data_IF_599568080373
#
_entry.id   IF_599568080373
#
_cell.length_a   1.000
_cell.length_b   1.000
_cell.length_c   1.000
_cell.angle_alpha   90.00
_cell.angle_beta   90.00
_cell.angle_gamma   90.00
#
_symmetry.space_group_name_H-M   'P 1'
#
loop_
_entity.id
_entity.type
_entity.pdbx_description
1 polymer ?
#
# COMPACT_ATOMS: atom_id res chain seq x y z
N UNK A 1 -3.37 -3.56 21.78
CA UNK A 1 -3.67 -4.29 20.40
C UNK A 1 -2.87 -5.60 19.65
N UNK A 2 -1.76 -4.77 19.95
CA UNK A 2 -0.38 -6.01 19.52
C UNK A 2 0.06 -7.15 20.50
N UNK A 3 -0.58 -7.33 22.13
CA UNK A 3 -0.45 -8.53 22.90
C UNK A 3 -1.62 -9.16 22.23
N UNK A 4 -3.07 -8.79 21.86
CA UNK A 4 -4.08 -9.28 21.39
C UNK A 4 -3.62 -10.36 20.03
N UNK A 5 -3.25 -9.95 19.14
CA UNK A 5 -2.20 -10.08 17.94
C UNK A 5 -1.84 -11.48 18.34
N UNK A 6 -0.64 -11.01 19.38
CA UNK A 6 0.30 -11.81 19.60
C UNK A 6 0.00 -13.12 20.29
N UNK A 7 -1.33 -12.67 20.66
CA UNK A 7 -2.42 -14.24 21.84
C UNK A 7 -2.95 -15.02 20.50
N UNK A 8 -3.02 -14.40 19.55
CA UNK A 8 -4.47 -15.05 18.44
C UNK A 8 -2.75 -15.78 17.41
N UNK A 9 -1.68 -15.19 17.38
CA UNK A 9 -0.32 -15.98 16.78
C UNK A 9 -0.13 -17.56 17.61
N UNK A 10 0.08 -17.52 18.72
CA UNK A 10 0.19 -18.18 19.58
C UNK A 10 -1.00 -19.64 19.80
N UNK A 11 -1.99 -19.15 19.15
CA UNK A 11 -3.25 -20.08 19.56
C UNK A 11 -3.34 -20.52 18.08
N UNK A 12 -2.64 -19.82 17.06
CA UNK A 12 -2.39 -20.32 15.73
C UNK A 12 -1.33 -21.24 15.70
N UNK A 13 -0.95 -21.35 16.54
CA UNK A 13 0.47 -22.17 16.27
C UNK A 13 0.52 -23.51 17.25
N UNK A 14 -0.91 -23.79 18.03
CA UNK A 14 -1.32 -24.75 18.63
C UNK A 14 -2.22 -25.61 17.85
N UNK A 15 -2.89 -27.10 18.46
CA UNK A 15 -3.90 -27.55 16.92
C UNK A 15 -5.43 -27.46 17.59
N UNK A 16 -5.55 -26.71 16.30
CA UNK A 16 -6.67 -26.29 16.68
C UNK A 16 -7.64 -27.31 15.66
N UNK A 17 -9.05 -27.32 15.51
CA UNK A 17 -10.03 -27.96 14.96
C UNK A 17 -9.92 -26.94 13.59
N UNK A 18 -10.19 -27.61 12.31
CA UNK A 18 -10.55 -26.46 11.34
C UNK A 18 -11.41 -24.98 11.33
N UNK A 19 -12.30 -25.79 12.53
CA UNK A 19 -13.72 -24.15 12.72
C UNK A 19 -12.70 -23.15 13.36
N UNK A 20 -12.34 -23.92 14.30
CA UNK A 20 -11.01 -23.07 15.32
C UNK A 20 -10.25 -22.16 14.72
N UNK A 21 -9.67 -22.77 13.82
CA UNK A 21 -8.39 -22.07 12.74
C UNK A 21 -8.95 -21.07 11.80
N UNK A 22 -10.07 -21.10 11.52
CA UNK A 22 -10.78 -20.59 10.96
C UNK A 22 -11.76 -19.21 11.63
N UNK A 23 -12.17 -19.04 12.68
CA UNK A 23 -12.27 -18.11 13.98
C UNK A 23 -11.26 -17.30 14.20
N UNK A 24 -9.75 -18.17 14.17
CA UNK A 24 -8.95 -17.42 14.70
C UNK A 24 -7.83 -17.02 13.80
N UNK A 25 -7.93 -17.45 12.74
CA UNK A 25 -7.79 -16.60 11.18
C UNK A 25 -8.16 -14.87 10.92
N UNK A 26 -9.99 -15.37 11.39
CA UNK A 26 -10.20 -14.02 11.05
C UNK A 26 -10.13 -13.01 12.22
N UNK A 27 -10.25 -13.55 13.63
CA UNK A 27 -9.68 -12.36 14.41
C UNK A 27 -8.58 -11.80 14.71
N UNK A 28 -7.42 -12.42 13.83
CA UNK A 28 -6.12 -12.25 13.45
C UNK A 28 -6.08 -10.56 12.41
N UNK A 29 -6.55 -11.27 11.38
CA UNK A 29 -7.16 -10.27 10.28
C UNK A 29 -7.92 -9.02 10.53
N UNK A 30 -9.06 -9.52 11.37
CA UNK A 30 -9.58 -8.05 11.90
C UNK A 30 -8.80 -6.89 12.86
N UNK A 31 -8.06 -7.63 13.80
CA UNK A 31 -6.81 -7.03 14.48
C UNK A 31 -5.96 -6.45 13.64
N UNK A 32 -5.68 -7.09 12.45
CA UNK A 32 -4.46 -6.01 11.74
C UNK A 32 -4.87 -5.07 10.80
N UNK A 33 -6.49 -5.43 10.66
CA UNK A 33 -7.02 -4.13 9.84
C UNK A 33 -7.28 -2.83 11.12
N UNK A 34 -7.43 -3.47 12.34
CA UNK A 34 -8.12 -2.39 13.11
C UNK A 34 -6.58 -1.54 13.86
N UNK A 35 -5.68 -2.11 13.64
CA UNK A 35 -4.31 -1.82 13.75
C UNK A 35 -4.14 -0.70 12.92
N UNK A 36 -4.60 -1.06 11.93
CA UNK A 36 -4.21 0.16 10.69
C UNK A 36 -4.93 1.40 10.74
N UNK A 37 -6.24 1.42 10.96
CA UNK A 37 -7.04 2.13 11.69
C UNK A 37 -6.92 3.10 12.52
N UNK A 38 -6.32 2.48 13.91
CA UNK A 38 -5.97 3.56 14.70
C UNK A 38 -4.42 3.84 14.84
N UNK A 39 -3.65 3.22 13.96
CA UNK A 39 -2.68 4.12 13.52
C UNK A 39 -2.71 5.29 12.20
N UNK A 40 -3.75 5.07 11.60
CA UNK A 40 -4.79 6.10 10.83
C UNK A 40 -4.80 7.14 11.53
N UNK A 41 -5.92 7.08 12.24
CA UNK A 41 -6.46 8.04 13.28
C UNK A 41 -5.26 8.98 14.08
N UNK A 42 -4.52 8.28 14.69
CA UNK A 42 -3.22 8.87 15.36
C UNK A 42 -2.34 9.28 14.16
N UNK A 43 -1.92 9.13 13.24
CA UNK A 43 -1.55 10.11 11.94
C UNK A 43 -2.00 10.83 11.59
N UNK A 44 -3.11 11.27 11.65
CA UNK A 44 -4.30 12.53 11.46
C UNK A 44 -3.93 13.52 12.64
N UNK A 45 -4.56 13.19 13.44
CA UNK A 45 -4.17 13.61 15.15
C UNK A 45 -2.65 14.64 14.67
N UNK A 46 -1.72 13.74 14.72
CA UNK A 46 -0.57 14.42 14.58
C UNK A 46 -0.17 15.00 13.67
N UNK A 47 -0.78 15.27 12.25
CA UNK A 47 -0.52 15.91 11.18
C UNK A 47 -1.11 16.92 11.66
N UNK A 48 -2.68 17.28 12.04
CA UNK A 48 -3.08 18.43 12.48
C UNK A 48 -2.72 19.17 13.67
N UNK A 49 -1.77 18.38 14.35
CA UNK A 49 -0.87 18.67 15.63
C UNK A 49 0.35 19.82 15.16
N UNK A 50 0.86 19.27 13.94
CA UNK A 50 2.05 19.75 13.58
C UNK A 50 3.14 18.98 13.94
N UNK A 51 2.62 18.25 14.60
CA UNK A 51 3.81 16.86 15.34
C UNK A 51 4.37 15.23 14.49
N UNK A 52 3.63 15.77 13.09
CA UNK A 52 4.35 14.33 12.06
C UNK A 52 5.89 14.61 11.90
N UNK A 53 6.67 13.86 12.53
CA UNK A 53 7.51 14.00 12.32
C UNK A 53 8.01 12.87 10.86
N UNK A 54 8.43 12.77 9.30
CA UNK A 54 8.64 12.33 8.78
C UNK A 54 10.58 11.64 8.71
N UNK A 55 10.46 10.37 8.48
CA UNK A 55 11.34 9.62 8.16
C UNK A 55 12.28 10.55 7.44
N UNK A 56 13.43 10.10 7.65
CA UNK A 56 14.46 10.75 6.08
C UNK A 56 16.05 9.66 5.66
N UNK A 57 15.40 8.19 5.51
CA UNK A 57 16.03 7.40 4.93
C UNK A 57 16.10 7.34 3.73
N UNK A 58 17.58 6.82 3.24
CA UNK A 58 17.26 6.10 1.70
C UNK A 58 16.87 5.02 1.37
N UNK A 59 15.90 4.85 0.95
CA UNK A 59 14.63 3.45 0.55
C UNK A 59 14.53 3.66 -1.02
N UNK A 60 14.53 2.42 -1.63
CA UNK A 60 14.13 1.80 -3.26
C UNK A 60 12.92 2.02 -3.21
N UNK A 61 12.66 2.96 -4.10
CA UNK A 61 10.95 2.96 -4.32
C UNK A 61 10.56 2.02 -5.24
N UNK A 62 11.24 1.36 -6.17
CA UNK A 62 10.12 0.01 -6.98
C UNK A 62 9.95 -0.89 -6.49
N UNK A 63 11.18 -1.41 -5.15
CA UNK A 63 10.80 -2.29 -4.16
C UNK A 63 9.49 -2.39 -3.91
N UNK A 64 9.19 -0.98 -3.15
CA UNK A 64 7.69 -0.94 -2.16
C UNK A 64 7.08 -1.21 -3.23
N UNK A 65 7.17 -0.65 -4.52
CA UNK A 65 5.77 -0.57 -5.60
C UNK A 65 5.74 -1.74 -5.86
N UNK A 66 6.50 -2.51 -6.22
CA UNK A 66 6.53 -4.19 -6.28
C UNK A 66 5.52 -4.78 -5.39
N UNK A 67 5.88 -4.44 -4.47
CA UNK A 67 5.90 -5.26 -3.10
C UNK A 67 3.88 -4.99 -3.07
N UNK A 68 3.34 -3.61 -3.06
CA UNK A 68 1.97 -3.22 -3.14
C UNK A 68 1.42 -3.52 -4.56
N UNK A 69 1.93 -3.89 -5.73
CA UNK A 69 1.31 -4.61 -6.78
C UNK A 69 1.15 -5.71 -6.86
N UNK A 70 1.90 -6.65 -5.65
CA UNK A 70 1.89 -8.07 -5.83
C UNK A 70 0.71 -8.49 -4.54
N UNK A 71 0.57 -7.35 -3.77
CA UNK A 71 -1.22 -7.27 -2.94
C UNK A 71 -1.90 -6.92 -3.56
N UNK A 72 -2.56 -6.46 -4.91
CA UNK A 72 -3.34 -5.91 -5.51
C UNK A 72 -3.42 -6.94 -6.76
N UNK A 73 -2.37 -7.92 -6.97
CA UNK A 73 -2.39 -8.43 -8.31
C UNK A 73 -3.25 -9.54 -8.41
N UNK A 74 -4.25 -10.45 -7.65
CA UNK A 74 -5.22 -11.07 -7.86
C UNK A 74 -5.98 -10.58 -7.98
N UNK A 75 -6.66 -9.65 -7.16
CA UNK A 75 -7.63 -8.92 -6.68
C UNK A 75 -8.04 -8.34 -7.70
N UNK A 76 -7.08 -7.82 -8.69
CA UNK A 76 -7.21 -6.88 -10.10
C UNK A 76 -7.48 -8.09 -11.05
N UNK A 77 -6.52 -8.95 -11.16
CA UNK A 77 -6.71 -10.05 -11.87
C UNK A 77 -8.08 -10.70 -12.08
N UNK A 78 -9.07 -11.35 -10.96
CA UNK A 78 -10.36 -11.56 -10.75
C UNK A 78 -11.44 -10.24 -11.21
N UNK A 79 -11.62 -8.91 -11.75
CA UNK A 79 -11.93 -8.47 -12.09
C UNK A 79 -11.59 -8.25 -13.43
N UNK A 80 -10.60 -8.74 -14.18
CA UNK A 80 -10.18 -8.66 -15.53
C UNK A 80 -9.65 -7.48 -15.78
N UNK A 81 -9.13 -6.90 -14.70
CA UNK A 81 -7.47 -5.77 -14.99
C UNK A 81 -6.31 -6.20 -14.97
N UNK A 82 -5.24 -5.63 -15.39
CA UNK A 82 -3.95 -5.67 -15.23
C UNK A 82 -3.43 -4.66 -14.10
N UNK A 83 -2.74 -5.02 -13.58
CA UNK A 83 -2.01 -3.60 -12.85
C UNK A 83 -0.55 -4.00 -13.54
N UNK A 84 0.07 -2.44 -13.68
CA UNK A 84 1.30 -2.20 -13.99
C UNK A 84 1.88 -1.16 -13.50
N UNK A 85 3.10 -0.90 -13.30
CA UNK A 85 3.72 0.43 -12.60
C UNK A 85 5.00 1.01 -13.98
N UNK A 86 4.93 1.93 -14.23
CA UNK A 86 5.99 2.67 -14.84
C UNK A 86 6.59 3.65 -13.75
N UNK A 87 7.79 3.42 -13.06
CA UNK A 87 8.82 4.23 -12.99
C UNK A 87 9.85 4.85 -14.19
N UNK A 88 10.05 6.15 -14.30
CA UNK A 88 11.34 6.71 -15.49
C UNK A 88 12.42 6.53 -15.07
N UNK A 89 13.49 6.59 -15.85
CA UNK A 89 14.65 6.37 -15.58
C UNK A 89 15.37 7.69 -15.08
N UNK A 90 14.61 8.43 -15.03
CA UNK A 90 14.90 9.85 -14.64
C UNK A 90 15.18 9.90 -12.85
N UNK A 91 14.30 9.08 -12.49
CA UNK A 91 14.03 8.50 -11.08
C UNK A 91 15.39 7.68 -10.62
N UNK A 92 16.13 8.41 -9.64
CA UNK A 92 17.09 7.69 -8.91
C UNK A 92 16.52 6.23 -8.49
N UNK A 93 17.60 5.33 -8.37
CA UNK A 93 17.12 4.07 -7.65
C UNK A 93 16.88 4.16 -6.15
N UNK A 94 17.71 4.62 -5.45
CA UNK A 94 17.28 4.93 -3.80
C UNK A 94 16.72 6.37 -4.20
N UNK A 95 15.26 7.12 -2.95
CA UNK A 95 15.12 8.08 -2.67
C UNK A 95 15.34 8.20 -1.26
N UNK A 96 15.48 9.47 -0.77
CA UNK A 96 15.43 9.88 0.52
C UNK A 96 13.92 10.52 1.51
N UNK A 97 13.22 9.17 2.14
CA UNK A 97 12.21 10.00 2.31
C UNK A 97 11.57 8.96 3.77
N UNK A 98 10.09 8.81 3.67
CA UNK A 98 9.81 7.58 4.63
C UNK A 98 8.65 6.27 3.84
N UNK A 99 9.33 5.19 4.22
CA UNK A 99 9.39 4.48 3.27
C UNK A 99 8.20 3.87 3.53
N UNK A 100 7.92 3.71 4.88
CA UNK A 100 6.36 3.15 5.55
C UNK A 100 5.40 4.02 4.94
N UNK A 101 5.78 5.09 5.25
CA UNK A 101 3.98 6.26 4.70
C UNK A 101 4.12 6.60 2.96
N UNK A 102 5.40 6.26 2.55
CA UNK A 102 5.05 5.77 0.83
C UNK A 102 4.33 4.59 0.02
N UNK A 103 4.38 3.44 1.23
CA UNK A 103 3.94 2.30 1.07
C UNK A 103 2.00 2.63 1.27
N UNK A 104 2.43 3.38 2.72
CA UNK A 104 1.21 3.48 2.58
C UNK A 104 0.06 4.14 1.92
N UNK A 105 0.54 5.14 0.87
CA UNK A 105 -0.29 6.14 0.32
C UNK A 105 -0.34 5.01 -0.93
N UNK A 106 0.59 4.46 -1.45
CA UNK A 106 0.51 3.70 -2.54
C UNK A 106 -0.64 2.82 -2.20
N UNK A 107 -0.59 1.98 -1.18
CA UNK A 107 -1.54 0.75 -0.95
C UNK A 107 -2.83 1.47 -0.93
N UNK A 108 -3.08 2.62 -0.45
CA UNK A 108 -4.50 3.43 -0.43
C UNK A 108 -4.91 3.87 -2.06
N UNK A 109 -4.12 4.44 -2.54
CA UNK A 109 -4.42 4.88 -4.06
C UNK A 109 -4.66 3.36 -4.41
N UNK A 110 -3.52 2.10 -4.86
CA UNK A 110 -4.11 1.22 -5.78
C UNK A 110 -4.85 0.55 -5.30
N UNK A 111 -5.30 -0.21 -3.95
CA UNK A 111 -6.25 -0.49 -3.36
C UNK A 111 -7.82 0.25 -3.36
N UNK A 112 -7.80 1.69 -3.49
CA UNK A 112 -8.97 2.08 -4.18
C UNK A 112 -9.24 2.42 -5.81
N UNK A 113 -8.39 1.83 -6.47
CA UNK A 113 -8.49 1.85 -7.65
C UNK A 113 -9.04 0.72 -8.01
N UNK A 114 -8.41 -0.31 -7.91
CA UNK A 114 -8.86 -1.54 -7.83
C UNK A 114 -10.40 -1.78 -7.20
N UNK A 115 -10.69 -1.07 -6.13
CA UNK A 115 -12.13 -1.47 -5.46
C UNK A 115 -13.09 -0.85 -6.60
N UNK A 116 -12.70 0.35 -7.60
CA UNK A 116 -13.55 0.91 -8.11
C UNK A 116 -13.30 0.24 -9.77
N UNK A 117 -12.65 -0.38 -9.79
CA UNK A 117 -12.43 -1.24 -11.34
C UNK A 117 -13.85 -1.81 -12.04
N UNK A 118 -14.78 -1.12 -12.87
CA UNK A 118 -15.78 -1.65 -13.33
C UNK A 118 -15.87 -1.10 -14.75
N UNK A 119 -15.34 -2.16 -15.57
CA UNK A 119 -15.14 -2.49 -17.10
C UNK A 119 -15.03 -1.21 -18.42
N UNK A 120 -14.64 -0.19 -17.91
CA UNK A 120 -14.45 0.85 -18.35
C UNK A 120 -13.38 1.63 -17.92
N UNK A 121 -12.13 1.74 -18.73
CA UNK A 121 -11.06 2.34 -18.99
C UNK A 121 -10.93 3.38 -17.66
N UNK A 122 -10.33 2.68 -16.79
CA UNK A 122 -9.96 3.98 -15.93
C UNK A 122 -8.34 4.20 -15.53
N UNK A 123 -7.62 5.37 -15.95
CA UNK A 123 -6.91 5.88 -15.96
C UNK A 123 -6.68 6.64 -14.67
N UNK A 124 -5.77 6.33 -14.04
CA UNK A 124 -5.50 6.94 -12.59
C UNK A 124 -4.13 7.23 -12.58
N UNK A 125 -3.97 8.48 -13.36
CA UNK A 125 -2.48 9.42 -13.12
C UNK A 125 -3.19 10.64 -11.46
N UNK A 126 -2.32 9.84 -10.64
CA UNK A 126 -2.16 10.14 -9.55
C UNK A 126 -0.52 10.88 -9.41
N UNK A 127 -0.60 11.87 -9.04
CA UNK A 127 0.62 13.23 -8.62
C UNK A 127 1.00 12.78 -7.30
N UNK A 128 2.47 12.71 -7.29
CA UNK A 128 2.73 12.91 -5.69
C UNK A 128 3.63 14.06 -6.08
N UNK A 129 4.17 14.47 -4.71
CA UNK A 129 5.34 15.71 -4.47
C UNK A 129 6.10 14.54 -3.14
N UNK A 130 7.46 14.64 -3.58
CA UNK A 130 8.44 13.91 -2.79
C UNK A 130 9.69 15.17 -2.88
N UNK A 131 9.67 15.76 -1.43
CA UNK A 131 10.44 16.90 -1.27
C UNK A 131 12.10 16.07 -0.76
N UNK A 132 12.75 16.26 -2.09
CA UNK A 132 14.61 16.13 -2.05
C UNK A 132 14.71 16.97 -1.25
N UNK A 133 16.40 16.55 -0.69
CA UNK A 133 16.80 17.46 0.04
C UNK A 133 17.83 18.00 -0.71
N UNK A 134 17.71 19.02 -1.43
CA UNK A 134 19.12 20.29 -1.37
C UNK A 134 18.28 21.25 -2.81
N UNK A 135 17.69 22.43 -1.76
CA UNK A 135 16.97 23.43 -2.64
C UNK A 135 16.34 23.36 -4.47
N UNK A 136 16.33 22.11 -5.32
CA UNK A 136 15.93 21.29 -5.95
C UNK A 136 14.53 20.67 -5.40
N UNK A 137 13.16 21.40 -5.63
CA UNK A 137 12.45 20.15 -5.93
C UNK A 137 12.56 19.54 -6.92
N UNK A 138 12.56 17.97 -6.71
CA UNK A 138 12.57 17.28 -8.35
C UNK A 138 11.37 16.36 -7.77
N UNK A 139 10.21 16.77 -9.08
CA UNK A 139 9.02 16.05 -9.09
C UNK A 139 9.49 14.79 -9.69
N UNK A 140 8.80 13.54 -8.91
CA UNK A 140 8.60 11.92 -9.21
C UNK A 140 7.58 12.05 -9.76
N UNK A 141 7.01 12.32 -11.24
CA UNK A 141 6.62 11.69 -12.05
C UNK A 141 6.25 9.89 -12.14
N UNK A 142 5.68 9.37 -11.61
CA UNK A 142 5.16 7.79 -11.43
C UNK A 142 3.47 7.83 -12.36
N UNK A 143 3.70 7.14 -12.69
CA UNK A 143 2.39 6.61 -13.88
C UNK A 143 2.13 5.29 -13.34
N UNK A 144 0.90 5.26 -12.68
CA UNK A 144 0.05 4.07 -12.40
C UNK A 144 -0.89 4.03 -13.58
N UNK A 145 -0.31 3.00 -14.46
CA UNK A 145 -1.19 2.35 -15.66
C UNK A 145 -2.10 1.29 -14.98
N UNK A 146 -3.34 0.92 -15.24
CA UNK A 146 -4.65 -0.05 -14.97
C UNK A 146 -4.69 -0.17 -16.45
N UNK A 147 -4.85 -1.61 -17.25
CA UNK A 147 -5.28 -1.99 -17.88
C UNK A 147 -6.36 -2.90 -18.54
N UNK A 148 -7.73 -2.95 -19.06
CA UNK A 148 -8.21 -4.10 -19.33
C UNK A 148 -7.84 -5.12 -20.37
N UNK A 149 -7.96 -6.44 -20.59
CA UNK A 149 -7.66 -6.71 -21.75
C UNK A 149 -8.65 -6.47 -23.38
N UNK A 150 -9.07 -5.68 -23.19
CA UNK A 150 -9.76 -5.31 -24.31
C UNK A 150 -9.08 -4.67 -25.31
N UNK A 151 -7.60 -3.97 -25.31
CA UNK A 151 -7.27 -3.37 -25.96
C UNK A 151 -5.77 -3.98 -26.66
N UNK A 152 -5.15 -5.66 -26.67
CA UNK A 152 -4.12 -6.39 -27.07
C UNK A 152 -5.19 -6.62 -28.18
N UNK A 153 -4.80 -5.53 -29.54
CA UNK A 153 -5.44 -5.90 -31.27
C UNK A 153 -4.40 -4.80 -31.41
#
# INVERSE_FOLDING_TARGET
MNGILGMIALLLDINLSSTQKDYAQTAQDCGKVQITLINEVLDRAKIEAAKLELESVPFDLRSILDDVLSLFSEKSRSKGGKLAVFVSDKVPERVVGDPGRFRQIITNLVGNSVKRLNSLLSWLQSFYLIKLHSRQHAFLLYNICMYSKSYDR
#
